data_IF_900939007451
#
_entry.id   IF_900939007451
#
_cell.length_a   1.000
_cell.length_b   1.000
_cell.length_c   1.000
_cell.angle_alpha   90.00
_cell.angle_beta   90.00
_cell.angle_gamma   90.00
#
_symmetry.space_group_name_H-M   'P 1'
#
loop_
_entity.id
_entity.type
_entity.pdbx_description
1 polymer ?
#
# COMPACT_ATOMS: atom_id res chain seq x y z
N UNK A 1 -18.51 -12.40 5.71
CA UNK A 1 -17.17 -11.19 4.64
C UNK A 1 -16.50 -11.60 3.70
N UNK A 2 -16.35 -11.34 2.54
CA UNK A 2 -15.77 -11.19 1.46
C UNK A 2 -14.15 -10.34 1.47
N UNK A 3 -13.24 -11.30 0.93
CA UNK A 3 -12.09 -10.15 0.61
C UNK A 3 -11.47 -10.17 -0.70
N UNK A 4 -10.71 -9.61 -1.54
CA UNK A 4 -10.19 -9.30 -2.40
C UNK A 4 -9.23 -8.18 -2.34
N UNK A 5 -8.19 -8.74 -3.74
CA UNK A 5 -7.46 -7.83 -4.11
C UNK A 5 -6.23 -8.41 -4.47
N UNK A 6 -4.94 -7.94 -4.28
CA UNK A 6 -3.66 -8.55 -4.27
C UNK A 6 -2.58 -8.37 -3.13
N UNK A 7 -2.24 -9.02 -3.13
CA UNK A 7 -0.80 -9.54 -2.13
C UNK A 7 -1.12 -9.75 -1.04
N UNK A 8 0.05 -10.64 -0.59
CA UNK A 8 -0.01 -11.13 1.29
C UNK A 8 -0.91 -11.13 2.39
N UNK A 9 -1.15 -9.71 1.70
CA UNK A 9 -1.64 -9.06 3.28
C UNK A 9 -2.95 -9.63 3.61
N UNK A 10 -3.63 -10.04 2.14
CA UNK A 10 -5.13 -10.56 2.42
C UNK A 10 -5.26 -11.90 3.37
N UNK A 11 -3.64 -12.78 3.36
CA UNK A 11 -3.98 -13.84 4.28
C UNK A 11 -4.13 -13.79 5.86
N UNK A 12 -3.21 -12.68 6.40
CA UNK A 12 -3.44 -12.07 7.90
C UNK A 12 -4.42 -11.56 8.17
N UNK A 13 -4.85 -10.61 7.50
CA UNK A 13 -6.52 -10.38 7.63
C UNK A 13 -7.60 -11.27 7.85
N UNK A 14 -7.69 -12.14 6.72
CA UNK A 14 -8.19 -13.27 6.84
C UNK A 14 -8.54 -13.59 7.61
N UNK A 15 -7.21 -14.63 8.14
CA UNK A 15 -6.92 -15.35 9.50
C UNK A 15 -7.16 -14.92 10.38
N UNK A 16 -7.07 -13.37 11.03
CA UNK A 16 -7.49 -12.89 11.94
C UNK A 16 -8.84 -12.59 12.31
N UNK A 17 -10.03 -12.11 11.21
CA UNK A 17 -11.08 -12.24 11.11
C UNK A 17 -11.88 -13.56 11.42
N UNK A 18 -11.30 -14.83 10.89
CA UNK A 18 -11.67 -16.15 10.88
C UNK A 18 -11.70 -16.61 12.40
N UNK A 19 -10.12 -16.43 12.76
CA UNK A 19 -9.56 -16.56 14.46
C UNK A 19 -10.92 -16.11 15.46
N UNK A 20 -11.46 -14.80 15.12
CA UNK A 20 -12.29 -13.96 15.70
C UNK A 20 -13.51 -14.65 15.64
N UNK A 21 -14.12 -15.48 14.84
CA UNK A 21 -15.00 -15.84 14.94
C UNK A 21 -16.42 -15.20 13.55
N UNK A 22 -15.31 -14.78 12.56
CA UNK A 22 -16.02 -14.15 11.99
C UNK A 22 -16.42 -14.73 10.50
N UNK A 23 -16.93 -15.21 9.34
CA UNK A 23 -17.50 -15.65 8.71
C UNK A 23 -16.81 -15.31 7.55
N UNK A 24 -15.51 -15.86 6.82
CA UNK A 24 -14.98 -15.20 6.24
C UNK A 24 -15.61 -16.69 4.58
N UNK A 25 -15.96 -16.35 4.25
CA UNK A 25 -16.76 -16.74 2.85
C UNK A 25 -15.99 -17.34 1.66
N UNK A 26 -14.87 -16.18 1.33
CA UNK A 26 -13.86 -15.90 0.01
C UNK A 26 -13.12 -15.17 0.20
N UNK A 27 -12.09 -15.58 0.09
CA UNK A 27 -10.42 -14.62 -0.34
C UNK A 27 -10.06 -14.54 -1.82
N UNK A 28 -10.25 -13.65 -2.25
CA UNK A 28 -9.93 -13.59 -3.93
C UNK A 28 -8.72 -12.61 -4.07
N UNK A 29 -7.56 -13.52 -4.52
CA UNK A 29 -6.19 -13.12 -4.96
C UNK A 29 -6.16 -13.13 -6.40
N UNK A 30 -6.12 -11.61 -6.94
CA UNK A 30 -5.81 -10.85 -7.77
C UNK A 30 -4.74 -11.99 -8.79
N UNK A 31 -4.03 -12.11 -7.95
CA UNK A 31 -2.55 -12.54 -8.41
C UNK A 31 -2.41 -14.20 -8.57
N UNK A 32 -1.29 -14.76 -9.63
CA UNK A 32 -1.31 -16.12 -9.55
C UNK A 32 -0.05 -16.64 -8.86
N UNK A 33 -0.55 -17.31 -7.87
CA UNK A 33 0.47 -18.42 -6.55
C UNK A 33 1.88 -18.90 -7.67
N UNK A 34 1.70 -19.17 -9.11
CA UNK A 34 2.66 -19.70 -10.02
C UNK A 34 3.85 -18.30 -10.11
N UNK A 35 3.44 -16.69 -10.19
CA UNK A 35 4.28 -15.73 -10.27
C UNK A 35 5.81 -16.12 -9.00
N UNK A 36 5.49 -16.72 -7.97
CA UNK A 36 6.24 -17.09 -6.99
C UNK A 36 7.87 -17.46 -7.69
N UNK A 37 7.34 -18.69 -8.44
CA UNK A 37 8.24 -19.41 -9.34
C UNK A 37 9.33 -19.03 -10.01
N UNK A 38 9.33 -17.42 -9.87
CA UNK A 38 10.57 -16.80 -10.74
C UNK A 38 11.36 -15.91 -10.03
N UNK A 39 10.68 -16.52 -8.38
CA UNK A 39 11.65 -15.73 -7.34
C UNK A 39 12.19 -16.94 -6.03
N UNK A 40 13.13 -17.95 -6.98
CA UNK A 40 13.04 -19.11 -5.84
C UNK A 40 14.17 -18.53 -5.07
N UNK A 41 15.12 -17.83 -5.24
CA UNK A 41 16.27 -17.35 -4.32
C UNK A 41 15.71 -16.23 -3.09
N UNK A 42 14.58 -15.81 -3.70
CA UNK A 42 14.00 -14.76 -2.40
C UNK A 42 13.28 -15.80 -1.09
N UNK A 43 12.58 -16.63 -1.97
CA UNK A 43 12.07 -17.44 -0.91
C UNK A 43 13.12 -18.24 0.12
N UNK A 44 14.17 -19.16 -0.93
CA UNK A 44 15.30 -19.90 -0.13
C UNK A 44 15.51 -19.26 1.30
N UNK A 45 15.93 -17.39 1.08
CA UNK A 45 16.88 -16.71 1.82
C UNK A 45 16.20 -16.34 3.11
N UNK A 46 14.39 -16.33 2.73
CA UNK A 46 13.40 -16.00 4.00
C UNK A 46 12.59 -17.40 4.61
N UNK A 47 13.31 -18.37 5.19
CA UNK A 47 12.25 -19.71 5.83
C UNK A 47 11.48 -19.08 6.52
N UNK A 48 11.46 -17.38 7.58
CA UNK A 48 10.11 -17.19 8.60
C UNK A 48 9.21 -17.01 7.86
N UNK A 49 9.37 -16.52 6.36
CA UNK A 49 8.42 -15.59 5.66
C UNK A 49 6.97 -17.12 5.14
N UNK A 50 8.13 -18.22 4.92
CA UNK A 50 7.46 -19.42 4.85
C UNK A 50 6.44 -20.01 5.81
N UNK A 51 6.96 -20.15 7.19
CA UNK A 51 6.53 -20.46 8.28
C UNK A 51 5.03 -19.61 8.43
N UNK A 52 5.61 -18.28 8.47
CA UNK A 52 4.44 -17.48 8.84
C UNK A 52 3.11 -17.87 7.15
N UNK A 53 3.73 -17.77 6.37
CA UNK A 53 2.70 -18.21 5.17
C UNK A 53 1.68 -19.52 5.41
N UNK A 54 2.71 -20.50 5.90
CA UNK A 54 1.65 -21.58 6.09
C UNK A 54 1.04 -21.55 7.60
N UNK A 55 1.38 -20.70 8.28
CA UNK A 55 0.29 -20.78 9.70
C UNK A 55 -1.16 -19.81 9.23
N UNK A 56 -1.08 -18.88 8.18
CA UNK A 56 -2.21 -18.33 8.09
C UNK A 56 -3.60 -19.24 7.25
N UNK A 57 -2.52 -20.11 6.31
CA UNK A 57 -2.74 -20.89 5.90
C UNK A 57 -3.61 -22.24 6.18
N UNK A 58 -2.62 -22.84 6.83
CA UNK A 58 -3.38 -23.41 8.30
C UNK A 58 -4.48 -22.92 8.75
N UNK A 59 -4.77 -22.06 9.10
CA UNK A 59 -5.34 -20.79 9.85
C UNK A 59 -6.98 -20.72 9.01
N UNK A 60 -6.64 -20.99 7.82
CA UNK A 60 -7.99 -20.39 6.60
C UNK A 60 -8.02 -22.01 6.02
N UNK A 61 -7.53 -23.04 6.38
CA UNK A 61 -7.65 -24.25 6.30
C UNK A 61 -8.64 -25.07 7.15
N UNK A 62 -8.55 -24.61 8.71
CA UNK A 62 -9.22 -24.85 10.07
C UNK A 62 -10.50 -24.46 9.86
N UNK A 63 -10.46 -23.09 9.25
CA UNK A 63 -11.94 -22.32 9.36
C UNK A 63 -12.51 -22.56 8.08
N UNK A 64 -11.97 -23.68 7.02
CA UNK A 64 -12.81 -23.73 5.39
C UNK A 64 -13.13 -22.31 5.13
N UNK A 65 -11.96 -21.16 4.55
CA UNK A 65 -11.73 -20.29 4.23
C UNK A 65 -11.62 -20.69 2.63
N UNK A 66 -12.24 -20.59 1.53
CA UNK A 66 -11.85 -20.83 -0.01
C UNK A 66 -10.93 -19.48 -0.16
N UNK A 67 -9.67 -19.73 -0.23
CA UNK A 67 -8.65 -18.64 -1.49
C UNK A 67 -8.78 -18.87 -2.88
N UNK A 68 -9.50 -18.37 -3.60
CA UNK A 68 -9.77 -17.99 -5.30
C UNK A 68 -8.52 -17.20 -5.83
N UNK A 69 -7.50 -18.12 -6.59
CA UNK A 69 -6.44 -17.26 -6.89
C UNK A 69 -6.88 -16.69 -8.23
N UNK A 70 -6.50 -15.94 -9.02
CA UNK A 70 -6.74 -14.87 -10.29
C UNK A 70 -8.02 -14.54 -10.55
N UNK A 71 -8.48 -14.53 -9.39
CA UNK A 71 -10.11 -13.88 -9.02
C UNK A 71 -10.24 -12.27 -8.37
N UNK A 72 -11.16 -11.46 -8.96
CA UNK A 72 -11.10 -10.32 -8.55
C UNK A 72 -12.93 -9.79 -8.27
N UNK A 73 -12.69 -9.02 -7.01
CA UNK A 73 -14.33 -8.75 -6.88
C UNK A 73 -14.45 -7.58 -8.00
N UNK A 74 -15.74 -7.55 -8.80
CA UNK A 74 -15.94 -6.94 -9.69
C UNK A 74 -17.37 -5.97 -9.33
N UNK A 75 -17.88 -6.39 -8.26
CA UNK A 75 -19.00 -5.81 -8.41
C UNK A 75 -19.50 -6.24 -6.57
N UNK A 76 -20.94 -5.20 -5.95
CA UNK A 76 -21.28 -5.43 -5.23
C UNK A 76 -22.67 -4.95 -5.17
N UNK A 77 -23.52 -5.34 -4.63
CA UNK A 77 -25.16 -5.48 -4.42
C UNK A 77 -25.70 -5.25 -3.47
N UNK A 78 -26.35 -4.78 -3.13
CA UNK A 78 -27.78 -4.21 -2.02
C UNK A 78 -28.08 -2.92 -2.16
N UNK A 79 -28.97 -3.16 -0.74
CA UNK A 79 -30.01 -2.11 -0.87
C UNK A 79 -29.33 -1.02 1.11
N UNK A 80 -28.63 0.10 0.88
CA UNK A 80 -28.29 0.57 2.13
C UNK A 80 -27.16 -0.20 2.52
N UNK A 81 -26.51 -1.53 2.21
CA UNK A 81 -25.92 -2.31 2.69
C UNK A 81 -25.58 -3.78 1.63
N UNK A 82 -24.32 -4.29 1.90
CA UNK A 82 -24.08 -5.10 0.80
C UNK A 82 -24.79 -6.39 1.43
N UNK A 83 -25.06 -7.13 0.27
CA UNK A 83 -26.08 -8.13 0.04
C UNK A 83 -25.51 -9.47 -0.63
N UNK A 84 -25.05 -9.04 -1.66
CA UNK A 84 -24.18 -9.88 -2.47
C UNK A 84 -22.68 -9.41 -2.95
N UNK A 85 -21.54 -10.22 -3.28
CA UNK A 85 -20.48 -9.54 -3.68
C UNK A 85 -20.74 -10.57 -5.47
N UNK A 86 -20.12 -9.61 -6.08
CA UNK A 86 -19.95 -10.47 -7.65
C UNK A 86 -18.42 -10.22 -7.47
N UNK A 87 -17.83 -11.82 -8.22
CA UNK A 87 -16.34 -12.31 -8.12
C UNK A 87 -16.17 -12.90 -9.41
N UNK A 88 -15.09 -12.33 -10.54
CA UNK A 88 -14.70 -13.09 -11.44
C UNK A 88 -13.49 -13.36 -11.94
N UNK A 89 -12.95 -14.54 -12.66
CA UNK A 89 -11.70 -14.92 -12.65
C UNK A 89 -11.06 -13.85 -13.66
N UNK A 90 -9.65 -13.95 -13.37
CA UNK A 90 -8.68 -13.13 -14.33
C UNK A 90 -8.48 -13.46 -15.01
N UNK A 91 -7.99 -13.01 -16.81
CA UNK A 91 -6.97 -13.41 -17.86
C UNK A 91 -5.48 -13.25 -16.88
N UNK A 92 -4.29 -13.18 -17.94
CA UNK A 92 -2.87 -13.07 -17.55
C UNK A 92 -3.01 -11.34 -17.94
N UNK A 93 -3.31 -10.41 -18.17
CA UNK A 93 -3.52 -9.34 -18.09
C UNK A 93 -4.55 -8.79 -17.07
N UNK A 94 -5.10 -9.62 -16.44
CA UNK A 94 -5.91 -8.85 -15.05
C UNK A 94 -7.52 -8.94 -16.21
N UNK A 95 -7.53 -8.82 -17.02
CA UNK A 95 -9.44 -8.60 -17.34
C UNK A 95 -9.84 -9.58 -16.87
N UNK A 96 -11.32 -9.33 -16.54
CA UNK A 96 -12.36 -10.21 -15.55
C UNK A 96 -12.97 -11.10 -17.04
N UNK A 97 -12.87 -12.32 -17.20
CA UNK A 97 -13.22 -13.46 -18.33
C UNK A 97 -14.65 -13.54 -18.06
N UNK A 98 -15.34 -13.40 -19.33
CA UNK A 98 -16.37 -13.51 -19.34
C UNK A 98 -17.56 -14.83 -18.65
N UNK A 99 -18.55 -14.86 -18.57
CA UNK A 99 -19.20 -16.19 -17.97
C UNK A 99 -18.59 -17.02 -16.65
N UNK A 100 -17.23 -16.28 -16.34
CA UNK A 100 -17.08 -16.38 -14.68
C UNK A 100 -17.27 -15.93 -13.49
N UNK A 101 -17.93 -15.18 -14.10
CA UNK A 101 -18.75 -14.39 -12.50
C UNK A 101 -19.75 -15.47 -11.44
N UNK A 102 -19.55 -15.36 -10.25
CA UNK A 102 -20.35 -15.82 -9.28
C UNK A 102 -20.64 -14.65 -8.20
N UNK A 103 -21.69 -15.02 -7.99
CA UNK A 103 -22.15 -14.44 -7.02
C UNK A 103 -22.35 -14.84 -5.51
N UNK A 104 -21.45 -14.30 -4.41
CA UNK A 104 -21.39 -14.55 -3.01
C UNK A 104 -22.30 -13.87 -2.21
N UNK A 105 -22.89 -14.38 -1.30
CA UNK A 105 -23.88 -13.73 -0.51
C UNK A 105 -22.87 -13.28 0.96
N UNK A 106 -22.84 -11.86 1.37
CA UNK A 106 -21.97 -11.11 2.03
C UNK A 106 -22.43 -9.92 2.41
N UNK A 107 -22.80 -9.78 3.66
CA UNK A 107 -23.18 -8.69 4.60
C UNK A 107 -21.66 -7.38 4.33
N UNK A 108 -20.26 -8.01 4.62
CA UNK A 108 -19.39 -7.23 4.41
C UNK A 108 -18.15 -8.00 3.41
N UNK A 109 -17.58 -6.55 2.37
CA UNK A 109 -16.39 -6.62 1.92
C UNK A 109 -14.96 -5.92 2.33
N UNK A 110 -14.17 -6.65 2.25
CA UNK A 110 -12.77 -5.90 2.50
C UNK A 110 -11.74 -6.25 1.13
N UNK A 111 -11.52 -4.48 0.53
CA UNK A 111 -10.39 -4.63 -0.13
C UNK A 111 -9.27 -4.35 0.09
N UNK A 112 -7.90 -4.99 -1.03
CA UNK A 112 -6.80 -4.11 -0.60
C UNK A 112 -5.82 -4.54 -1.94
N UNK A 113 -5.04 -3.21 -2.08
CA UNK A 113 -5.02 -3.33 -3.18
C UNK A 113 -3.26 -2.85 -3.16
N UNK A 114 -2.67 -2.98 -2.10
CA UNK A 114 -1.24 -3.13 -2.02
C UNK A 114 -1.30 -1.60 -0.81
N UNK A 115 0.03 -0.71 -1.40
CA UNK A 115 0.39 0.21 0.28
C UNK A 115 0.54 0.94 -1.13
N UNK A 116 1.05 2.40 -0.66
CA UNK A 116 1.44 3.58 -1.11
C UNK A 116 2.65 4.27 0.50
N UNK A 117 3.67 4.74 -0.17
CA UNK A 117 4.40 4.84 1.03
C UNK A 117 3.58 6.30 1.53
N UNK A 118 3.97 6.76 2.67
CA UNK A 118 3.31 8.12 3.30
C UNK A 118 4.47 9.07 2.90
N UNK A 119 4.79 10.20 2.39
CA UNK A 119 5.17 11.03 1.90
C UNK A 119 5.79 12.27 2.84
N UNK A 120 4.39 12.53 3.37
CA UNK A 120 4.02 14.01 3.86
C UNK A 120 5.09 14.75 4.21
N UNK A 121 6.00 14.18 5.19
CA UNK A 121 6.64 14.46 6.09
C UNK A 121 8.31 14.78 5.60
N UNK A 122 8.31 13.75 4.50
CA UNK A 122 9.84 13.98 3.72
C UNK A 122 9.69 14.97 2.55
N UNK A 123 8.71 15.03 1.71
CA UNK A 123 8.38 16.00 0.95
C UNK A 123 8.69 17.35 1.05
N UNK A 124 7.90 18.30 2.10
CA UNK A 124 8.40 19.37 2.30
C UNK A 124 9.81 19.67 3.17
N UNK A 125 10.37 18.35 3.34
CA UNK A 125 11.68 18.71 4.05
C UNK A 125 12.18 18.76 2.69
N UNK A 126 12.38 18.81 1.60
CA UNK A 126 13.14 18.22 0.05
C UNK A 126 13.90 17.08 0.43
N UNK A 127 13.20 16.05 0.64
CA UNK A 127 13.95 14.53 0.37
C UNK A 127 13.70 13.88 -0.30
N UNK A 128 14.33 13.63 -1.53
CA UNK A 128 14.87 13.17 -2.44
C UNK A 128 14.06 11.90 -2.62
N UNK A 129 13.26 11.62 -4.14
CA UNK A 129 12.65 10.53 -3.84
C UNK A 129 13.01 8.96 -4.90
N UNK A 130 12.66 7.82 -4.92
CA UNK A 130 13.19 7.15 -5.24
C UNK A 130 12.25 6.19 -5.48
N UNK A 131 12.23 5.17 -7.15
CA UNK A 131 11.44 3.68 -7.30
C UNK A 131 11.73 3.65 -6.48
N UNK A 132 10.78 2.77 -5.55
CA UNK A 132 10.72 1.76 -4.66
C UNK A 132 10.60 0.07 -5.25
N UNK A 133 10.69 -0.16 -6.45
CA UNK A 133 10.49 -1.55 -7.34
C UNK A 133 8.91 -1.62 -7.25
N UNK A 134 8.05 -1.43 -6.99
CA UNK A 134 6.87 -1.80 -7.33
C UNK A 134 5.68 -0.70 -7.66
N UNK A 135 6.24 0.52 -8.72
CA UNK A 135 5.41 1.49 -9.22
C UNK A 135 5.21 2.46 -8.35
N UNK A 136 5.71 2.41 -6.97
CA UNK A 136 5.69 3.72 -5.82
C UNK A 136 6.34 4.04 -5.37
N UNK A 137 6.76 5.46 -5.78
CA UNK A 137 8.11 6.18 -4.95
C UNK A 137 7.70 5.94 -3.60
N UNK A 138 9.04 6.12 -2.78
CA UNK A 138 9.98 6.17 -1.90
C UNK A 138 10.87 7.14 -1.42
N UNK A 139 11.25 7.27 -0.17
CA UNK A 139 12.39 8.28 0.54
C UNK A 139 13.63 7.71 -0.39
N UNK A 140 14.18 8.58 -1.00
CA UNK A 140 15.96 7.70 -1.55
C UNK A 140 16.66 7.72 0.32
N UNK A 141 17.00 6.92 0.07
CA UNK A 141 18.14 6.51 1.52
C UNK A 141 19.30 5.84 0.94
N UNK A 142 20.18 6.21 1.63
CA UNK A 142 22.03 5.02 1.59
C UNK A 142 22.16 4.10 2.36
N UNK A 143 22.87 3.40 2.11
CA UNK A 143 23.08 2.32 3.33
C UNK A 143 22.56 2.29 4.64
N UNK A 144 22.99 3.90 5.21
CA UNK A 144 22.95 3.92 6.40
C UNK A 144 21.25 4.59 6.75
N UNK A 145 20.33 4.49 5.96
CA UNK A 145 19.21 5.39 5.97
C UNK A 145 19.05 6.68 6.35
N UNK A 146 20.63 7.22 5.68
CA UNK A 146 20.36 8.73 5.76
C UNK A 146 19.45 9.44 4.19
N UNK A 147 18.95 10.24 4.29
CA UNK A 147 18.11 11.03 3.50
C UNK A 147 19.04 11.58 2.37
N UNK A 148 18.94 12.19 0.93
CA UNK A 148 19.25 13.33 0.66
C UNK A 148 19.66 14.79 0.99
N UNK A 149 18.80 14.88 2.35
CA UNK A 149 19.03 15.90 2.79
C UNK A 149 19.44 15.61 4.36
N UNK A 150 20.91 16.66 4.42
CA UNK A 150 21.91 16.79 6.00
C UNK A 150 20.71 16.36 7.16
N UNK A 151 21.63 15.20 7.60
CA UNK A 151 20.78 15.58 9.23
C UNK A 151 19.32 14.84 9.09
N UNK A 152 18.79 14.10 8.43
CA UNK A 152 17.52 13.88 7.75
C UNK A 152 17.84 11.83 7.75
N UNK A 153 16.98 11.23 8.77
CA UNK A 153 17.18 9.80 8.32
C UNK A 153 15.58 9.14 7.96
N UNK A 154 15.20 8.15 7.43
CA UNK A 154 14.58 7.55 7.25
C UNK A 154 14.31 5.97 7.25
N UNK A 155 12.90 5.68 7.64
CA UNK A 155 13.37 3.75 8.14
C UNK A 155 11.77 3.52 7.72
N UNK A 156 12.09 2.51 7.41
CA UNK A 156 10.12 1.35 7.82
C UNK A 156 9.42 1.82 6.04
N UNK A 157 8.37 2.29 5.99
CA UNK A 157 7.40 1.83 5.06
C UNK A 157 7.63 3.51 4.17
N UNK A 158 8.17 4.47 4.49
CA UNK A 158 8.51 5.39 4.17
C UNK A 158 9.23 5.01 3.20
N UNK A 159 10.75 4.18 3.36
CA UNK A 159 11.81 3.89 2.39
C UNK A 159 11.13 2.33 1.33
N UNK A 160 9.71 2.44 0.98
CA UNK A 160 9.35 1.70 0.46
C UNK A 160 8.66 0.32 1.07
N UNK A 161 7.72 -0.24 0.59
CA UNK A 161 6.82 -1.60 1.14
C UNK A 161 7.63 -2.66 1.53
N UNK A 162 8.00 -3.03 2.72
CA UNK A 162 8.86 -4.42 2.90
C UNK A 162 8.06 -5.13 4.52
N UNK A 163 7.57 -4.22 4.88
CA UNK A 163 6.44 -5.26 6.05
C UNK A 163 7.52 -4.59 7.88
N UNK A 164 6.91 -4.90 9.26
CA UNK A 164 7.63 -5.02 9.97
C UNK A 164 9.15 -5.19 10.53
N UNK A 165 9.30 -6.40 9.83
CA UNK A 165 11.03 -7.16 10.06
C UNK A 165 11.69 -6.39 9.58
N UNK A 166 11.45 -5.62 8.29
CA UNK A 166 12.25 -4.62 7.94
C UNK A 166 12.49 -3.34 8.10
N UNK A 167 11.56 -2.88 8.58
CA UNK A 167 11.35 -1.56 9.31
C UNK A 167 12.30 -1.57 10.66
N UNK A 168 12.05 -2.78 11.24
CA UNK A 168 12.98 -2.76 12.53
C UNK A 168 14.51 -2.83 12.34
N UNK A 169 14.71 -3.35 11.17
CA UNK A 169 16.35 -3.38 10.58
C UNK A 169 16.77 -2.21 10.27
N UNK A 170 15.68 -1.64 9.37
CA UNK A 170 16.20 -0.50 8.83
C UNK A 170 16.13 0.80 10.30
N UNK A 171 15.82 0.58 11.56
CA UNK A 171 15.58 1.64 12.56
C UNK A 171 16.80 1.56 12.67
N UNK A 172 17.28 -0.14 13.39
CA UNK A 172 18.44 -0.34 13.51
C UNK A 172 19.56 0.64 13.02
N UNK A 173 19.78 0.36 11.94
CA UNK A 173 20.67 1.16 11.21
C UNK A 173 20.57 2.59 11.33
N UNK A 174 19.53 3.19 10.92
CA UNK A 174 19.29 4.60 10.96
C UNK A 174 20.10 5.10 12.16
N UNK A 175 19.09 4.22 13.52
CA UNK A 175 19.96 4.60 15.05
C UNK A 175 21.61 4.45 15.36
N UNK A 176 22.33 3.71 14.32
CA UNK A 176 23.39 3.66 14.73
C UNK A 176 24.31 4.77 13.78
N UNK A 177 23.75 5.00 12.68
CA UNK A 177 23.76 6.28 11.72
C UNK A 177 23.78 7.59 12.10
N UNK A 178 22.65 7.44 13.01
CA UNK A 178 22.44 9.45 13.71
C UNK A 178 23.46 9.04 15.05
N UNK A 179 24.19 7.78 15.51
CA UNK A 179 25.28 8.08 16.64
C UNK A 179 26.63 8.38 16.75
N UNK A 180 26.66 7.69 14.49
CA UNK A 180 27.83 7.71 14.26
C UNK A 180 27.91 9.29 13.86
N UNK A 181 27.27 9.86 13.77
CA UNK A 181 27.06 11.19 12.89
C UNK A 181 27.04 12.28 14.18
N UNK A 182 26.63 11.91 15.21
CA UNK A 182 26.15 12.76 16.14
C UNK A 182 27.79 13.07 17.04
N UNK A 183 28.23 11.75 17.26
CA UNK A 183 28.84 11.51 18.01
C UNK A 183 30.30 10.92 17.70
N UNK A 184 31.84 11.50 18.38
CA UNK A 184 33.14 11.92 18.20
C UNK A 184 33.50 10.18 17.47
N UNK A 185 34.38 10.10 17.18
CA UNK A 185 35.04 8.70 15.92
C UNK A 185 34.80 8.25 17.26
N UNK A 186 34.81 6.88 17.61
CA UNK A 186 35.60 5.82 18.40
C UNK A 186 34.26 5.71 19.53
N UNK A 187 33.34 6.20 20.05
CA UNK A 187 32.60 6.08 20.87
C UNK A 187 31.87 4.67 20.72
N UNK A 188 31.71 3.92 22.19
CA UNK A 188 30.94 2.53 22.32
C UNK A 188 29.23 2.86 21.40
N UNK A 189 29.18 1.82 20.62
CA UNK A 189 27.72 1.78 20.19
C UNK A 189 27.99 2.42 18.43
N UNK A 190 28.99 2.95 18.01
CA UNK A 190 29.07 3.13 16.39
C UNK A 190 29.67 2.43 15.74
N UNK A 191 29.76 1.24 16.55
CA UNK A 191 29.90 -0.06 14.88
C UNK A 191 28.98 -0.62 14.21
N UNK A 192 29.46 -0.50 12.57
CA UNK A 192 28.81 -0.62 11.70
C UNK A 192 27.67 -1.97 11.81
N UNK A 193 26.46 -1.66 12.07
CA UNK A 193 25.62 -2.83 12.06
C UNK A 193 25.88 -3.91 10.61
N UNK A 194 26.61 -4.37 10.51
CA UNK A 194 26.92 -5.09 9.50
C UNK A 194 25.80 -6.56 9.63
N UNK A 195 25.26 -7.14 10.29
CA UNK A 195 24.06 -8.00 10.51
C UNK A 195 23.02 -7.49 10.11
N UNK A 196 22.23 -6.25 10.54
CA UNK A 196 21.25 -5.58 10.32
C UNK A 196 21.39 -5.01 9.21
N UNK A 197 22.09 -4.50 8.09
CA UNK A 197 22.77 -4.41 6.45
C UNK A 197 22.09 -5.37 5.95
N UNK A 198 22.91 -6.56 6.62
CA UNK A 198 22.53 -7.89 5.56
C UNK A 198 21.06 -8.31 5.68
N UNK A 199 20.29 -7.97 6.85
CA UNK A 199 18.81 -7.93 7.39
C UNK A 199 18.19 -7.68 5.92
N UNK A 200 18.65 -6.33 6.37
CA UNK A 200 17.86 -5.01 5.37
C UNK A 200 18.10 -5.46 3.72
N UNK A 201 19.24 -5.84 3.36
CA UNK A 201 19.40 -6.17 1.89
C UNK A 201 18.69 -7.88 1.56
N UNK A 202 18.27 -8.53 2.19
CA UNK A 202 18.01 -9.94 2.40
C UNK A 202 16.25 -9.70 2.28
N UNK A 203 15.64 -8.57 3.34
CA UNK A 203 14.17 -8.38 3.48
C UNK A 203 14.09 -7.21 2.32
N UNK A 204 14.68 -6.20 1.68
CA UNK A 204 14.10 -5.43 0.66
C UNK A 204 14.15 -6.59 -0.49
N UNK A 205 15.25 -7.43 -1.01
CA UNK A 205 14.84 -8.63 -1.71
C UNK A 205 13.64 -9.50 -1.65
N UNK A 206 13.34 -10.26 -1.07
CA UNK A 206 11.89 -10.31 -0.67
C UNK A 206 10.61 -9.57 -0.82
N UNK A 207 11.02 -8.13 -0.63
CA UNK A 207 10.04 -6.96 -0.95
C UNK A 207 9.71 -7.06 -2.54
N UNK A 208 10.61 -7.04 -3.13
CA UNK A 208 10.50 -6.61 -4.52
C UNK A 208 10.12 -7.83 -5.32
N UNK A 209 10.39 -8.71 -4.67
CA UNK A 209 10.04 -10.40 -4.99
C UNK A 209 8.64 -10.58 -4.71
N UNK A 210 7.96 -10.07 -3.65
CA UNK A 210 6.43 -9.95 -3.52
C UNK A 210 5.79 -9.25 -4.08
N UNK A 211 6.74 -8.12 -4.49
CA UNK A 211 5.59 -6.82 -5.18
C UNK A 211 5.20 -7.58 -6.65
N UNK A 212 6.68 -7.85 -6.96
CA UNK A 212 6.77 -8.90 -8.38
C UNK A 212 5.61 -9.90 -8.65
N UNK A 213 5.25 -10.37 -7.47
CA UNK A 213 4.43 -11.93 -7.47
C UNK A 213 3.27 -11.13 -7.30
N UNK A 214 3.26 -10.45 -6.72
CA UNK A 214 1.33 -9.27 -6.12
C UNK A 214 0.90 -8.19 -7.03
N UNK A 215 1.53 -8.18 -8.52
CA UNK A 215 1.59 -7.06 -8.98
C UNK A 215 0.08 -6.42 -9.37
N UNK A 216 -0.42 -5.22 -9.26
CA UNK A 216 -1.85 -4.61 -9.52
C UNK A 216 -2.36 -5.03 -11.12
N UNK A 217 -2.98 -5.56 -11.31
CA UNK A 217 -3.54 -6.12 -12.56
C UNK A 217 -3.41 -5.07 -13.45
N UNK A 218 -2.75 -4.96 -14.65
CA UNK A 218 -2.76 -3.82 -15.17
C UNK A 218 -4.18 -3.33 -16.45
N UNK A 219 -5.12 -4.08 -16.65
CA UNK A 219 -6.46 -4.39 -16.56
C UNK A 219 -7.65 -3.35 -16.00
N UNK A 220 -7.21 -2.91 -14.34
CA UNK A 220 -7.58 -2.46 -13.22
C UNK A 220 -8.65 -1.50 -13.73
N UNK A 221 -7.87 -0.36 -14.50
CA UNK A 221 -8.90 0.71 -15.31
C UNK A 221 -10.02 0.47 -15.92
N UNK A 222 -10.11 -0.93 -16.57
CA UNK A 222 -11.37 -1.23 -17.53
C UNK A 222 -12.71 -1.86 -16.16
N UNK A 223 -12.34 -2.08 -15.17
CA UNK A 223 -13.34 -2.45 -14.38
C UNK A 223 -14.17 -1.89 -14.20
N UNK A 224 -13.68 -0.39 -13.98
CA UNK A 224 -14.49 0.86 -13.49
C UNK A 224 -15.22 1.07 -14.68
N UNK A 225 -16.77 1.86 -14.10
CA UNK A 225 -17.91 2.16 -15.03
C UNK A 225 -17.68 3.34 -14.44
N UNK A 226 -18.02 4.63 -15.33
CA UNK A 226 -17.89 5.78 -15.20
C UNK A 226 -18.68 6.31 -13.99
N UNK A 227 -19.98 5.59 -13.57
CA UNK A 227 -20.58 5.81 -11.76
C UNK A 227 -19.68 5.40 -11.31
N UNK A 228 -18.27 4.54 -11.00
CA UNK A 228 -17.67 3.88 -10.17
C UNK A 228 -16.70 5.28 -9.53
N UNK A 229 -17.51 5.37 -7.89
CA UNK A 229 -16.85 6.42 -7.10
C UNK A 229 -14.84 6.15 -7.15
N UNK A 230 -14.14 6.82 -7.91
CA UNK A 230 -12.58 7.07 -7.40
C UNK A 230 -12.35 7.46 -6.31
N UNK A 231 -13.02 8.94 -6.19
CA UNK A 231 -12.47 9.66 -4.55
C UNK A 231 -13.58 9.64 -3.87
N UNK A 232 -13.69 9.12 -2.87
CA UNK A 232 -14.77 8.59 -1.88
C UNK A 232 -15.51 10.10 -1.03
N UNK A 233 -14.75 11.25 -0.96
CA UNK A 233 -14.23 11.94 -0.18
C UNK A 233 -15.25 13.01 -0.40
N UNK A 234 -15.01 12.92 -1.68
CA UNK A 234 -15.49 14.02 -2.73
C UNK A 234 -16.53 13.66 -4.31
N UNK A 235 -16.71 12.15 -3.62
CA UNK A 235 -17.82 11.29 -5.05
C UNK A 235 -17.38 11.86 -5.83
N UNK A 236 -15.96 11.85 -6.50
CA UNK A 236 -15.80 12.23 -8.08
C UNK A 236 -15.67 10.42 -8.18
N UNK A 237 -16.35 10.53 -9.70
CA UNK A 237 -16.80 9.34 -10.48
C UNK A 237 -16.00 8.88 -11.21
N UNK A 238 -14.82 7.94 -11.81
CA UNK A 238 -14.35 7.67 -12.93
C UNK A 238 -14.09 8.53 -14.25
N UNK A 239 -15.97 8.21 -14.44
CA UNK A 239 -16.10 8.89 -15.77
C UNK A 239 -15.88 10.75 -15.47
N UNK A 240 -16.31 11.56 -14.82
CA UNK A 240 -15.62 12.51 -14.19
C UNK A 240 -13.72 12.84 -14.07
N UNK A 241 -13.01 11.74 -14.02
CA UNK A 241 -11.61 11.54 -14.36
C UNK A 241 -11.25 11.75 -15.77
N UNK A 242 -12.02 10.83 -16.48
CA UNK A 242 -12.14 10.32 -17.88
C UNK A 242 -12.45 11.59 -18.50
N UNK A 243 -13.69 12.27 -18.19
CA UNK A 243 -13.75 13.30 -18.92
C UNK A 243 -12.85 14.97 -18.58
N UNK A 244 -11.90 14.60 -17.34
CA UNK A 244 -11.38 15.84 -17.52
C UNK A 244 -9.85 15.68 -18.22
N UNK A 245 -9.66 14.33 -18.78
CA UNK A 245 -8.70 13.85 -19.09
C UNK A 245 -8.97 13.86 -20.82
N UNK A 246 -9.86 13.53 -21.33
CA UNK A 246 -10.70 13.73 -22.94
C UNK A 246 -11.11 15.28 -22.77
N UNK A 247 -11.84 16.03 -22.52
CA UNK A 247 -12.48 17.25 -22.86
C UNK A 247 -11.75 18.66 -22.23
N UNK A 248 -10.86 17.96 -21.54
CA UNK A 248 -9.89 19.09 -20.90
C UNK A 248 -8.04 18.75 -20.71
N UNK A 249 -8.18 17.95 -21.60
CA UNK A 249 -6.82 17.04 -21.80
C UNK A 249 -5.85 17.90 -20.13
N UNK A 250 -6.68 16.75 -19.31
CA UNK A 250 -5.82 16.64 -18.12
C UNK A 250 -4.49 15.77 -17.85
N UNK A 251 -3.04 15.99 -17.41
CA UNK A 251 -2.27 15.23 -17.76
C UNK A 251 -1.99 14.04 -16.65
N UNK A 252 -2.45 14.99 -15.24
CA UNK A 252 -2.05 14.59 -14.27
C UNK A 252 -3.12 14.57 -13.16
N UNK A 253 -2.99 14.09 -12.10
CA UNK A 253 -3.67 14.12 -11.08
C UNK A 253 -4.45 15.74 -10.07
N UNK A 254 -2.85 16.66 -10.45
CA UNK A 254 -2.88 18.10 -10.14
C UNK A 254 -4.18 18.62 -10.41
N UNK A 255 -4.13 18.04 -12.07
CA UNK A 255 -5.04 19.01 -13.17
C UNK A 255 -6.59 18.44 -13.05
N UNK A 256 -6.46 17.19 -12.59
CA UNK A 256 -7.81 16.34 -12.83
C UNK A 256 -7.91 17.51 -11.06
N UNK A 257 -7.16 17.10 -10.09
CA UNK A 257 -8.08 17.88 -8.63
C UNK A 257 -8.73 19.24 -8.81
N UNK A 258 -8.39 19.65 -9.63
CA UNK A 258 -8.50 21.09 -10.14
C UNK A 258 -10.11 21.23 -10.64
N UNK A 259 -9.93 20.11 -11.76
CA UNK A 259 -11.68 20.19 -12.59
C UNK A 259 -11.96 19.45 -11.76
N UNK A 260 -12.35 18.42 -11.35
CA UNK A 260 -12.93 17.71 -10.35
C UNK A 260 -12.86 17.74 -9.10
N UNK A 261 -12.29 18.44 -8.09
CA UNK A 261 -11.58 17.99 -6.38
C UNK A 261 -11.54 16.89 -6.28
N UNK A 262 -11.18 15.70 -6.83
CA UNK A 262 -10.34 14.97 -6.77
C UNK A 262 -9.41 15.10 -5.99
N UNK A 263 -9.18 14.38 -4.40
CA UNK A 263 -8.20 14.89 -3.49
C UNK A 263 -8.37 15.89 -2.56
N UNK A 264 -9.18 16.75 -2.86
CA UNK A 264 -9.30 18.19 -1.76
C UNK A 264 -10.25 17.20 -0.47
N UNK A 265 -11.04 16.23 -0.27
CA UNK A 265 -11.51 15.90 0.72
C UNK A 265 -10.59 15.65 2.13
N UNK A 266 -10.94 15.19 2.83
CA UNK A 266 -10.61 14.69 4.03
C UNK A 266 -8.88 13.67 4.19
N UNK A 267 -8.91 12.67 3.65
CA UNK A 267 -7.39 12.27 3.38
C UNK A 267 -6.58 12.93 2.52
N UNK A 268 -6.92 13.51 1.99
CA UNK A 268 -6.06 14.93 0.82
C UNK A 268 -5.43 14.07 -0.20
N UNK A 269 -6.02 13.02 -0.98
CA UNK A 269 -5.63 12.57 -2.07
C UNK A 269 -4.89 11.54 -1.96
N UNK A 270 -4.32 10.92 -0.67
CA UNK A 270 -4.01 9.67 -0.15
C UNK A 270 -4.36 8.12 -0.51
N UNK A 271 -5.31 8.42 -0.38
CA UNK A 271 -6.61 7.54 -0.88
C UNK A 271 -6.73 7.67 -2.39
N UNK A 272 -7.02 8.49 -3.14
CA UNK A 272 -7.79 8.35 -4.08
C UNK A 272 -6.30 8.56 -5.61
N UNK A 273 -5.53 9.13 -4.76
CA UNK A 273 -4.70 9.86 -6.02
C UNK A 273 -3.66 8.71 -6.96
N UNK A 274 -3.21 7.93 -5.71
CA UNK A 274 -2.16 6.93 -7.31
C UNK A 274 -3.58 6.64 -8.43
N UNK A 275 -4.68 5.99 -7.82
CA UNK A 275 -5.67 5.84 -8.91
C UNK A 275 -6.52 6.63 -9.83
N UNK A 276 -6.16 8.19 -9.18
CA UNK A 276 -6.48 9.17 -10.38
C UNK A 276 -5.19 9.00 -11.07
N UNK A 277 -4.14 9.39 -10.62
CA UNK A 277 -3.03 9.53 -11.74
C UNK A 277 -2.74 8.11 -12.65
N UNK A 278 -3.01 7.03 -12.52
CA UNK A 278 -3.39 5.81 -13.53
C UNK A 278 -4.54 6.04 -14.18
N UNK A 279 -5.23 6.61 -13.94
CA UNK A 279 -6.65 7.17 -15.02
C UNK A 279 -6.31 8.12 -16.09
N UNK A 280 -5.21 8.99 -15.23
CA UNK A 280 -4.69 9.94 -16.61
C UNK A 280 -3.27 10.01 -16.88
N UNK A 281 -2.95 9.52 -16.33
CA UNK A 281 -1.15 9.25 -16.66
C UNK A 281 -0.52 8.19 -17.71
N UNK A 282 0.17 8.55 -18.08
CA UNK A 282 0.76 7.85 -19.23
C UNK A 282 2.14 6.76 -19.06
N UNK A 283 2.00 6.37 -17.75
CA UNK A 283 2.84 5.43 -17.19
C UNK A 283 4.29 5.61 -16.56
N UNK A 284 3.55 7.16 -15.97
CA UNK A 284 4.52 7.84 -15.29
C UNK A 284 4.25 7.91 -13.61
N UNK A 285 5.56 7.21 -12.89
CA UNK A 285 5.07 6.64 -11.52
C UNK A 285 4.40 7.67 -10.82
N UNK A 286 3.44 7.35 -9.85
CA UNK A 286 2.77 8.53 -8.97
C UNK A 286 3.48 9.52 -7.99
N UNK A 287 3.78 10.44 -8.07
CA UNK A 287 4.09 11.40 -6.77
C UNK A 287 2.99 11.86 -6.17
N UNK A 288 3.29 11.62 -4.90
CA UNK A 288 2.20 12.26 -4.23
C UNK A 288 2.65 14.24 -4.20
N UNK A 289 1.60 14.85 -3.98
CA UNK A 289 1.83 16.50 -4.33
C UNK A 289 2.46 16.73 -3.01
N UNK A 290 3.04 17.71 -2.56
CA UNK A 290 4.25 18.08 -1.66
C UNK A 290 3.16 18.94 -0.68
N UNK A 291 3.05 19.15 0.83
CA UNK A 291 2.25 19.17 1.83
C UNK A 291 3.32 20.21 2.53
N UNK A 292 2.38 21.46 2.84
CA UNK A 292 2.89 22.13 4.63
C UNK A 292 2.49 21.16 5.79
N UNK A 293 1.32 20.63 5.39
CA UNK A 293 0.32 20.09 6.79
C UNK A 293 0.85 18.82 6.50
N UNK A 294 0.91 17.39 7.15
CA UNK A 294 1.77 16.21 6.79
C UNK A 294 -0.05 15.76 7.18
N UNK A 295 -0.93 15.92 8.26
CA UNK A 295 -2.01 15.73 8.13
C UNK A 295 -2.97 16.25 9.26
N UNK A 296 -4.41 16.21 8.53
CA UNK A 296 -5.48 17.43 8.83
C UNK A 296 -5.77 16.84 10.47
N UNK A 297 -5.60 17.93 11.17
CA UNK A 297 -5.84 17.37 12.68
C UNK A 297 -7.55 18.31 12.91
N UNK A 298 -7.99 17.80 14.10
CA UNK A 298 -9.58 18.66 14.34
C UNK A 298 -9.49 19.81 15.53
N UNK A 299 -10.40 20.67 15.13
CA UNK A 299 -10.26 21.92 15.80
C UNK A 299 -9.84 21.58 17.73
N UNK A 300 -10.75 20.59 18.37
CA UNK A 300 -10.58 19.89 19.61
C UNK A 300 -9.21 19.83 19.73
N UNK A 301 -8.51 18.85 18.62
CA UNK A 301 -7.00 18.34 18.84
C UNK A 301 -6.18 19.55 19.15
N UNK A 302 -6.27 20.73 18.37
CA UNK A 302 -5.42 21.95 18.63
C UNK A 302 -5.85 22.24 19.43
N UNK A 303 -7.06 22.68 20.26
CA UNK A 303 -7.47 23.44 21.55
C UNK A 303 -6.73 22.95 22.58
N UNK A 304 -6.33 21.31 22.75
CA UNK A 304 -6.11 20.74 23.73
C UNK A 304 -4.57 20.67 23.48
N UNK A 305 -3.87 20.80 22.51
CA UNK A 305 -2.59 20.93 22.52
C UNK A 305 -2.26 22.08 23.16
N UNK A 306 -2.83 23.42 23.03
CA UNK A 306 -2.60 24.77 23.78
C UNK A 306 -2.49 24.70 25.25
N UNK A 307 -3.14 23.82 26.09
CA UNK A 307 -2.74 24.07 27.30
C UNK A 307 -1.99 22.96 28.01
N UNK A 308 -1.22 22.12 27.09
CA UNK A 308 0.12 22.00 27.94
C UNK A 308 1.40 22.28 27.96
N UNK A 309 1.61 23.44 27.20
CA UNK A 309 2.62 24.51 27.71
C UNK A 309 2.51 25.86 28.71
N UNK A 310 1.67 25.18 29.69
CA UNK A 310 1.80 26.43 31.01
C UNK A 310 2.16 26.16 32.29
N UNK A 311 3.13 24.68 32.57
CA UNK A 311 3.06 23.98 33.34
C UNK A 311 4.55 24.10 33.79
N UNK A 312 5.74 24.21 33.05
CA UNK A 312 7.19 24.45 33.19
C UNK A 312 7.77 26.00 32.87
N UNK A 313 7.59 26.76 34.13
CA UNK A 313 7.98 27.50 34.84
C UNK A 313 8.84 27.66 35.91
#
# INVERSE_FOLDING_TARGET
VVLGGTGPFLLPVAAALAARGAKVVAVCEAAAPSAWLRHPAALLRNPAKWAEGARYAGTLARHRVPVRTRTAIVGAEGEGRVAVVRTAALDTDGRPLPGTERRIEADTVGVGWGFVPQLDLLLPLGCGLGDAGDGTMAAAVDDGQRTTVPGLYAAGETCGVGGAALAVSEGRVAAVSVLTDLCAPGRPGTRRPAAERRAVARHRAFARAMAQAHPLPPAWPAWLTDDTPVCRCEEVTAGAVRSARADHSAADHRQVKQLTRAGMGWCQGRMCGPAVHCLVARGEPYAPAERLIATPVTLGALADSGESTSDHT
#
